data_IF_842110602747
#
_entry.id   IF_842110602747
#
_cell.length_a   1.000
_cell.length_b   1.000
_cell.length_c   1.000
_cell.angle_alpha   90.00
_cell.angle_beta   90.00
_cell.angle_gamma   90.00
#
_symmetry.space_group_name_H-M   'P 1'
#
loop_
_entity.id
_entity.type
_entity.pdbx_description
1 polymer ?
#
# COMPACT_ATOMS: atom_id res chain seq x y z
N UNK A 1 -22.74 -24.46 19.87
CA UNK A 1 -22.89 -25.37 20.51
C UNK A 1 -23.19 -25.06 22.09
N UNK A 2 -22.06 -24.10 22.41
CA UNK A 2 -21.43 -23.87 23.84
C UNK A 2 -22.55 -22.58 23.97
N UNK A 3 -22.52 -21.75 23.43
CA UNK A 3 -23.53 -20.58 23.87
C UNK A 3 -24.96 -21.34 24.60
N UNK A 4 -25.29 -21.92 23.72
CA UNK A 4 -26.52 -23.04 24.27
C UNK A 4 -26.37 -24.25 25.64
N UNK A 5 -25.65 -24.00 25.78
CA UNK A 5 -25.30 -24.98 27.08
C UNK A 5 -25.68 -24.81 28.43
N UNK A 6 -26.38 -25.33 29.07
CA UNK A 6 -26.70 -25.10 30.41
C UNK A 6 -25.43 -25.05 31.40
N UNK A 7 -24.76 -26.08 31.15
CA UNK A 7 -23.12 -26.28 31.85
C UNK A 7 -22.38 -24.53 32.42
N UNK A 8 -22.67 -23.99 31.36
CA UNK A 8 -21.99 -22.58 31.68
C UNK A 8 -22.66 -21.39 32.56
N UNK A 9 -24.01 -22.04 33.21
CA UNK A 9 -24.41 -21.32 34.09
C UNK A 9 -25.59 -19.87 33.41
N UNK A 10 -25.16 -20.17 32.11
CA UNK A 10 -25.98 -18.78 31.13
C UNK A 10 -27.55 -19.15 30.90
N UNK A 11 -28.69 -18.20 31.16
CA UNK A 11 -29.51 -18.86 30.45
C UNK A 11 -29.54 -17.99 29.12
N UNK A 12 -30.41 -18.41 28.06
CA UNK A 12 -30.84 -17.26 26.77
C UNK A 12 -30.49 -15.90 26.79
N UNK A 13 -31.65 -15.37 27.60
CA UNK A 13 -32.38 -14.44 28.44
C UNK A 13 -31.46 -13.34 29.06
N UNK A 14 -30.18 -14.30 29.94
CA UNK A 14 -29.05 -13.42 30.29
C UNK A 14 -28.05 -12.98 29.08
N UNK A 15 -27.69 -13.83 28.11
CA UNK A 15 -26.80 -14.26 27.11
C UNK A 15 -27.50 -12.75 26.31
N UNK A 16 -28.70 -12.93 25.68
CA UNK A 16 -29.61 -11.69 25.31
C UNK A 16 -29.15 -10.31 25.45
N UNK A 17 -29.60 -10.19 27.00
CA UNK A 17 -29.52 -8.73 27.78
C UNK A 17 -27.73 -8.63 27.74
N UNK A 18 -26.86 -9.15 27.77
CA UNK A 18 -25.87 -9.14 27.61
C UNK A 18 -25.18 -8.49 26.08
N UNK A 19 -25.61 -9.23 24.97
CA UNK A 19 -25.95 -8.77 23.69
C UNK A 19 -26.38 -7.33 23.71
N UNK A 20 -27.79 -6.99 23.98
CA UNK A 20 -28.24 -5.62 24.30
C UNK A 20 -27.63 -4.71 25.01
N UNK A 21 -26.52 -5.07 25.60
CA UNK A 21 -25.51 -4.03 26.50
C UNK A 21 -24.15 -3.87 25.65
N UNK A 22 -24.06 -4.17 24.68
CA UNK A 22 -22.81 -3.63 23.41
C UNK A 22 -21.86 -4.74 23.28
N UNK A 23 -21.17 -4.35 22.40
CA UNK A 23 -19.79 -4.63 21.40
C UNK A 23 -19.43 -5.31 22.96
N UNK A 24 -19.05 -4.17 23.97
CA UNK A 24 -18.07 -4.26 24.81
C UNK A 24 -18.21 -5.41 25.99
N UNK A 25 -19.02 -6.17 25.94
CA UNK A 25 -18.88 -7.49 26.60
C UNK A 25 -18.18 -8.48 25.70
N UNK A 26 -18.10 -8.87 24.60
CA UNK A 26 -17.51 -9.67 23.95
C UNK A 26 -16.18 -9.18 23.62
N UNK A 27 -16.01 -8.23 23.81
CA UNK A 27 -14.40 -8.16 23.90
C UNK A 27 -13.70 -8.37 24.71
N UNK A 28 -14.29 -8.78 25.72
CA UNK A 28 -13.67 -9.41 27.02
C UNK A 28 -13.51 -10.98 26.64
N UNK A 29 -12.24 -11.30 26.76
CA UNK A 29 -12.03 -12.25 25.88
C UNK A 29 -12.81 -13.74 26.83
N UNK A 30 -13.11 -13.47 27.86
CA UNK A 30 -13.53 -14.30 28.73
C UNK A 30 -15.55 -15.04 27.61
N UNK A 31 -16.09 -13.96 27.39
CA UNK A 31 -17.24 -14.14 27.16
C UNK A 31 -17.76 -14.07 25.57
N UNK A 32 -15.96 -14.06 25.15
CA UNK A 32 -16.52 -14.34 23.38
C UNK A 32 -16.83 -15.51 22.92
N UNK A 33 -17.45 -16.31 22.48
CA UNK A 33 -17.76 -17.45 21.89
C UNK A 33 -16.72 -18.10 20.59
N UNK A 34 -16.25 -17.24 19.96
CA UNK A 34 -15.54 -17.39 18.79
C UNK A 34 -13.93 -17.83 19.05
N UNK A 35 -13.47 -16.97 20.54
CA UNK A 35 -11.94 -17.67 21.03
C UNK A 35 -11.97 -18.35 21.78
N UNK A 36 -13.16 -19.39 22.06
CA UNK A 36 -12.68 -20.38 22.22
C UNK A 36 -12.34 -21.93 21.21
N UNK A 37 -13.16 -21.09 19.92
CA UNK A 37 -12.55 -21.94 18.79
C UNK A 37 -11.70 -21.42 17.38
N UNK A 38 -11.05 -20.38 18.00
CA UNK A 38 -10.13 -20.06 17.59
C UNK A 38 -8.35 -19.26 18.55
N UNK A 39 -8.01 -20.00 17.89
CA UNK A 39 -6.00 -19.92 18.49
C UNK A 39 -5.51 -18.88 17.90
N UNK A 40 -5.75 -17.88 18.70
CA UNK A 40 -5.02 -16.46 18.06
C UNK A 40 -3.36 -17.05 18.52
N UNK A 41 -2.40 -16.95 17.93
CA UNK A 41 -1.22 -16.64 18.56
C UNK A 41 -0.45 -15.39 17.94
N UNK A 42 -0.47 -14.75 18.49
CA UNK A 42 0.96 -13.52 18.57
C UNK A 42 2.43 -13.89 18.42
N UNK A 43 2.73 -13.18 17.67
CA UNK A 43 4.55 -13.69 17.76
C UNK A 43 5.25 -13.39 19.04
N UNK A 44 4.73 -12.17 19.56
CA UNK A 44 5.04 -11.99 21.06
C UNK A 44 4.92 -12.95 22.26
N UNK A 45 3.65 -13.87 22.01
CA UNK A 45 3.57 -14.61 23.07
C UNK A 45 4.34 -16.23 22.46
N UNK A 46 4.41 -16.14 21.63
CA UNK A 46 5.78 -17.71 20.85
C UNK A 46 6.43 -17.08 21.23
N UNK A 47 7.42 -15.65 21.21
CA UNK A 47 9.16 -15.44 21.43
C UNK A 47 8.76 -15.28 23.03
N UNK A 48 7.76 -15.10 23.49
CA UNK A 48 8.12 -14.81 24.99
C UNK A 48 7.89 -16.89 25.84
N UNK A 49 7.26 -17.63 24.98
CA UNK A 49 7.25 -19.36 25.48
C UNK A 49 8.29 -19.57 25.04
N UNK A 50 9.25 -19.25 24.13
CA UNK A 50 10.38 -19.05 23.33
C UNK A 50 10.43 -20.60 22.12
N UNK A 51 9.16 -20.58 21.59
CA UNK A 51 8.48 -21.14 20.27
C UNK A 51 9.13 -20.96 19.35
N UNK A 52 9.66 -19.89 19.35
CA UNK A 52 10.18 -18.98 18.26
C UNK A 52 11.65 -18.03 18.52
N UNK A 53 12.20 -17.95 17.99
CA UNK A 53 13.88 -17.12 18.14
C UNK A 53 12.98 -15.52 18.16
N UNK A 54 13.45 -14.72 18.98
CA UNK A 54 13.20 -12.93 19.26
C UNK A 54 14.24 -12.65 18.05
N UNK A 55 13.95 -12.11 17.30
CA UNK A 55 14.67 -11.76 16.31
C UNK A 55 14.92 -9.75 16.43
N UNK A 56 16.05 -9.25 16.15
CA UNK A 56 16.58 -8.12 17.04
C UNK A 56 15.57 -7.13 15.61
N UNK A 57 14.68 -5.99 16.16
CA UNK A 57 14.75 -5.33 15.08
C UNK A 57 14.68 -4.35 15.08
N UNK A 58 15.27 -3.30 13.85
CA UNK A 58 16.23 -1.98 14.18
C UNK A 58 15.09 -1.01 12.78
N UNK A 59 14.68 -0.58 13.25
CA UNK A 59 13.63 0.42 12.76
C UNK A 59 14.44 1.64 12.08
N UNK A 60 13.40 1.53 11.00
CA UNK A 60 14.62 2.97 9.94
C UNK A 60 13.51 3.69 9.38
N UNK A 61 13.62 5.03 8.97
CA UNK A 61 14.41 6.15 9.75
C UNK A 61 14.53 6.01 10.62
N UNK A 62 15.73 5.86 11.59
CA UNK A 62 15.60 6.44 12.86
C UNK A 62 16.23 7.96 13.06
N UNK A 63 15.11 8.70 14.15
CA UNK A 63 15.39 10.11 14.86
C UNK A 63 16.67 10.23 15.03
N UNK A 64 17.35 9.32 15.40
CA UNK A 64 18.88 9.86 15.70
C UNK A 64 19.51 9.39 14.57
N UNK A 65 19.23 9.22 13.53
CA UNK A 65 20.51 8.99 11.95
C UNK A 65 19.97 10.20 11.41
N UNK A 66 21.44 10.57 10.88
CA UNK A 66 20.82 11.97 10.44
C UNK A 66 21.10 11.14 8.87
N UNK A 67 19.48 11.76 7.73
CA UNK A 67 19.11 11.73 6.80
C UNK A 67 19.67 12.21 6.00
N UNK A 68 19.77 12.37 4.60
CA UNK A 68 20.84 13.34 3.27
C UNK A 68 19.29 14.05 3.10
N UNK A 69 19.55 15.61 3.50
CA UNK A 69 18.50 16.40 3.50
C UNK A 69 17.95 16.68 1.75
N UNK A 70 18.76 16.41 1.24
CA UNK A 70 18.16 16.47 -0.64
C UNK A 70 17.39 15.05 -1.04
N UNK A 71 17.20 14.20 0.01
CA UNK A 71 15.80 13.32 -0.06
C UNK A 71 14.95 13.34 0.97
N UNK A 72 15.29 13.53 2.13
CA UNK A 72 14.43 13.91 2.73
C UNK A 72 14.31 15.25 3.71
N UNK A 73 12.92 15.54 4.17
CA UNK A 73 13.23 16.23 4.87
C UNK A 73 12.45 15.96 6.72
N UNK A 74 13.21 15.85 7.56
CA UNK A 74 13.23 15.13 8.68
C UNK A 74 13.27 13.78 8.10
N UNK A 75 12.45 13.09 8.78
CA UNK A 75 11.98 11.39 8.84
C UNK A 75 10.89 11.48 7.28
N UNK A 76 10.72 12.55 7.08
CA UNK A 76 9.41 12.47 5.73
C UNK A 76 10.76 12.32 4.04
N UNK A 77 9.95 11.80 3.07
CA UNK A 77 10.55 12.43 1.78
C UNK A 77 10.58 13.33 1.51
N UNK A 78 11.20 14.11 1.06
CA UNK A 78 11.28 15.51 0.00
C UNK A 78 10.32 15.55 -0.75
N UNK A 79 9.24 16.02 -1.15
CA UNK A 79 8.02 16.18 -2.13
C UNK A 79 9.15 17.05 -3.29
N UNK A 80 8.37 16.99 -4.77
CA UNK A 80 9.21 17.44 -6.00
C UNK A 80 8.23 18.56 -6.47
N UNK A 81 8.56 19.26 -7.57
CA UNK A 81 8.04 20.66 -7.94
C UNK A 81 6.72 19.91 -8.64
N UNK A 82 7.04 18.74 -9.41
CA UNK A 82 6.23 17.69 -10.13
C UNK A 82 5.22 17.50 -9.58
N UNK A 83 5.64 16.76 -8.26
CA UNK A 83 4.36 15.87 -7.23
C UNK A 83 3.46 17.09 -6.93
N UNK A 84 3.70 18.41 -6.73
CA UNK A 84 3.03 19.35 -5.78
C UNK A 84 1.70 19.77 -7.32
N UNK A 85 2.70 19.81 -8.70
CA UNK A 85 2.01 20.02 -9.70
C UNK A 85 0.80 18.82 -10.19
N UNK A 86 1.14 17.69 -9.85
CA UNK A 86 0.19 16.50 -10.25
C UNK A 86 -0.96 16.97 -9.11
N UNK A 87 -0.64 17.04 -7.79
CA UNK A 87 -1.44 17.13 -6.50
C UNK A 87 -2.14 17.79 -7.02
N UNK A 88 -1.96 19.53 -7.34
CA UNK A 88 -3.22 20.50 -7.87
C UNK A 88 -3.76 19.95 -8.59
N UNK A 89 -3.54 19.33 -9.75
CA UNK A 89 -3.83 18.46 -11.03
C UNK A 89 -5.25 17.35 -10.44
N UNK A 90 -4.82 16.48 -9.49
CA UNK A 90 -5.62 15.50 -9.08
C UNK A 90 -6.58 16.38 -7.74
N UNK A 91 -6.49 18.07 -7.75
CA UNK A 91 -7.64 18.71 -6.82
C UNK A 91 -8.58 19.31 -7.76
N UNK A 92 -8.31 19.72 -9.25
CA UNK A 92 -8.92 20.77 -10.39
C UNK A 92 -10.10 19.51 -10.64
N UNK A 93 -9.04 17.88 -10.85
CA UNK A 93 -10.14 17.14 -11.50
C UNK A 93 -11.15 17.22 -10.38
N UNK A 94 -10.85 16.59 -9.21
CA UNK A 94 -12.42 16.34 -8.27
C UNK A 94 -12.93 17.34 -8.43
N UNK A 95 -12.32 18.58 -8.49
CA UNK A 95 -13.44 19.84 -8.64
C UNK A 95 -14.30 20.01 -9.50
N UNK A 96 -14.00 19.47 -10.41
CA UNK A 96 -14.30 19.34 -11.89
C UNK A 96 -15.49 18.03 -11.87
N UNK A 97 -15.03 16.90 -11.33
CA UNK A 97 -15.68 15.54 -11.06
C UNK A 97 -16.93 15.52 -10.01
N UNK A 98 -16.74 17.23 -8.73
CA UNK A 98 -18.03 17.05 -8.09
C UNK A 98 -19.02 17.32 -8.77
N UNK A 99 -18.88 18.13 -9.74
CA UNK A 99 -20.21 18.95 -10.27
C UNK A 99 -21.44 18.07 -10.95
N UNK A 100 -20.84 17.01 -11.30
CA UNK A 100 -21.78 15.85 -12.04
C UNK A 100 -21.71 14.65 -10.83
N UNK A 101 -21.42 14.27 -9.97
CA UNK A 101 -21.10 13.01 -8.73
C UNK A 101 -21.16 13.40 -7.11
N UNK A 102 -21.56 12.27 -6.39
CA UNK A 102 -20.87 12.80 -5.24
C UNK A 102 -20.12 11.72 -4.76
N UNK A 103 -19.70 11.08 -5.63
CA UNK A 103 -18.25 9.75 -5.49
C UNK A 103 -17.24 10.68 -5.78
N UNK A 104 -17.01 12.27 -6.01
CA UNK A 104 -15.38 13.32 -5.95
C UNK A 104 -14.81 12.67 -4.89
N UNK A 105 -15.20 12.39 -3.57
CA UNK A 105 -14.32 12.51 -2.35
C UNK A 105 -13.40 11.42 -2.40
N UNK A 106 -14.28 10.13 -2.72
CA UNK A 106 -13.62 9.04 -2.85
C UNK A 106 -12.60 8.71 -4.28
N UNK A 107 -12.76 9.56 -5.11
CA UNK A 107 -11.87 9.44 -6.44
C UNK A 107 -10.77 10.71 -5.97
N UNK A 108 -10.68 11.66 -5.53
CA UNK A 108 -9.79 12.53 -4.84
C UNK A 108 -8.87 11.25 -3.78
N UNK A 109 -9.73 10.80 -3.13
CA UNK A 109 -8.67 10.01 -2.23
C UNK A 109 -8.07 8.97 -2.82
N UNK A 110 -8.66 8.10 -3.80
CA UNK A 110 -7.94 6.97 -4.51
C UNK A 110 -6.85 7.58 -5.58
N UNK A 111 -6.96 9.14 -5.79
CA UNK A 111 -5.92 9.23 -7.01
C UNK A 111 -4.93 9.90 -6.19
N UNK A 112 -4.83 10.46 -4.79
CA UNK A 112 -3.79 10.92 -4.32
C UNK A 112 -2.99 10.05 -3.65
N UNK A 113 -4.09 8.87 -3.14
CA UNK A 113 -3.37 7.35 -2.86
C UNK A 113 -2.31 6.87 -3.41
N UNK A 114 -2.71 6.82 -4.93
CA UNK A 114 -1.96 6.38 -6.23
C UNK A 114 -0.76 7.41 -6.31
N UNK A 115 -0.95 8.81 -6.08
CA UNK A 115 0.31 9.75 -6.46
C UNK A 115 0.87 9.57 -5.71
N UNK A 116 0.75 9.36 -4.53
CA UNK A 116 1.22 9.17 -2.87
C UNK A 116 2.43 8.00 -2.83
N UNK A 117 1.79 7.09 -3.74
CA UNK A 117 2.73 5.58 -3.90
C UNK A 117 3.64 5.04 -5.25
N UNK A 118 3.45 6.08 -6.05
CA UNK A 118 4.15 5.80 -6.82
C UNK A 118 3.82 7.33 -8.06
N UNK A 119 4.77 8.03 -9.18
CA UNK A 119 4.93 8.52 -10.25
C UNK A 119 4.10 7.66 -11.22
N UNK A 120 4.25 6.20 -11.65
CA UNK A 120 3.52 5.13 -12.15
C UNK A 120 2.53 4.78 -11.61
N UNK A 121 2.27 4.69 -10.22
CA UNK A 121 0.44 4.53 -9.84
C UNK A 121 0.04 5.91 -10.13
N UNK A 122 -0.18 6.81 -9.85
CA UNK A 122 -0.44 7.68 -10.22
C UNK A 122 -0.94 8.02 -11.82
N UNK A 123 -0.47 8.21 -12.89
CA UNK A 123 -0.04 7.50 -14.15
C UNK A 123 -0.98 6.82 -14.43
N UNK A 124 -0.82 5.46 -14.08
CA UNK A 124 -1.81 4.72 -14.42
C UNK A 124 -3.08 4.56 -14.35
N UNK A 125 -3.64 5.20 -12.75
CA UNK A 125 -4.84 5.58 -12.57
C UNK A 125 -5.13 6.50 -13.78
N UNK A 126 -4.69 7.81 -13.52
CA UNK A 126 -5.01 9.09 -14.76
C UNK A 126 -5.08 8.37 -15.93
N UNK A 127 -4.66 7.65 -16.15
CA UNK A 127 -5.11 6.93 -17.67
C UNK A 127 -5.75 5.63 -17.90
N UNK A 128 -5.96 5.26 -17.11
CA UNK A 128 -7.38 4.34 -16.99
C UNK A 128 -8.32 4.97 -16.68
N UNK A 129 -8.33 6.58 -15.94
CA UNK A 129 -10.05 7.20 -16.10
C UNK A 129 -9.94 8.24 -16.93
N UNK A 130 -8.72 8.01 -18.12
CA UNK A 130 -9.29 8.74 -19.52
C UNK A 130 -9.29 7.60 -20.30
N UNK A 131 -9.72 6.39 -20.02
CA UNK A 131 -10.51 4.79 -20.60
C UNK A 131 -8.84 4.85 -21.56
N UNK A 132 -7.53 5.21 -21.16
CA UNK A 132 -6.36 4.70 -22.51
C UNK A 132 -5.95 3.55 -21.53
N UNK A 133 -6.02 3.02 -20.83
CA UNK A 133 -6.00 1.83 -20.25
C UNK A 133 -6.39 0.88 -19.17
N UNK A 134 -6.97 -0.50 -19.30
CA UNK A 134 -7.51 -1.22 -18.38
C UNK A 134 -7.10 -1.23 -16.82
N UNK A 135 -7.59 -0.94 -15.70
CA UNK A 135 -7.06 -1.07 -14.50
C UNK A 135 -7.67 -2.22 -13.85
N UNK A 136 -6.71 -3.57 -13.49
CA UNK A 136 -6.57 -4.37 -12.71
C UNK A 136 -7.17 -4.08 -11.51
N UNK A 137 -7.78 -2.98 -11.09
CA UNK A 137 -8.45 -2.74 -9.64
C UNK A 137 -9.48 -2.66 -9.11
N UNK A 138 -9.97 -3.73 -7.95
CA UNK A 138 -11.34 -4.27 -8.15
C UNK A 138 -11.87 -2.61 -7.21
N UNK A 139 -10.80 -1.84 -6.71
CA UNK A 139 -11.53 -0.06 -6.43
C UNK A 139 -11.96 0.85 -7.50
N UNK A 140 -11.64 0.34 -8.71
CA UNK A 140 -12.30 1.15 -10.08
C UNK A 140 -13.25 0.04 -10.39
N UNK A 141 -13.20 -0.99 -10.64
CA UNK A 141 -14.28 -2.11 -11.16
C UNK A 141 -15.87 -1.19 -10.55
N UNK A 142 -15.78 -1.33 -9.24
CA UNK A 142 -16.62 -0.82 -8.80
C UNK A 142 -17.16 0.91 -9.36
N UNK A 143 -16.99 1.36 -10.20
CA UNK A 143 -16.68 2.46 -10.66
C UNK A 143 -17.72 2.27 -12.01
N UNK A 144 -17.11 1.43 -12.35
CA UNK A 144 -17.17 0.50 -13.90
C UNK A 144 -18.90 0.66 -14.13
N UNK A 145 -19.42 -0.29 -13.41
CA UNK A 145 -20.78 -0.17 -13.49
C UNK A 145 -21.33 1.24 -14.40
N UNK A 146 -20.87 2.20 -14.24
CA UNK A 146 -21.23 3.86 -15.37
C UNK A 146 -20.12 4.21 -16.03
N UNK A 147 -19.72 3.55 -17.31
CA UNK A 147 -19.22 3.85 -18.29
C UNK A 147 -18.25 5.58 -17.71
N UNK A 148 -17.13 5.78 -17.00
CA UNK A 148 -16.70 6.76 -16.73
C UNK A 148 -16.17 7.54 -18.20
N UNK A 149 -17.14 8.42 -17.98
CA UNK A 149 -16.67 9.17 -19.63
C UNK A 149 -16.56 10.68 -18.99
N UNK A 150 -15.07 11.03 -19.18
CA UNK A 150 -14.42 12.15 -18.63
C UNK A 150 -14.85 13.00 -19.02
N UNK A 151 -15.09 14.42 -18.67
CA UNK A 151 -15.42 15.72 -19.30
C UNK A 151 -14.31 16.60 -20.16
N UNK A 152 -14.62 17.33 -20.60
CA UNK A 152 -12.90 18.06 -21.28
C UNK A 152 -12.48 18.66 -20.00
N UNK A 153 -12.97 19.42 -18.83
CA UNK A 153 -12.12 20.10 -17.93
C UNK A 153 -11.56 19.27 -17.12
N UNK A 154 -12.66 17.81 -16.62
CA UNK A 154 -11.46 16.34 -15.88
C UNK A 154 -10.83 15.87 -17.18
N UNK A 155 -10.87 15.79 -18.18
CA UNK A 155 -9.57 15.31 -19.37
C UNK A 155 -8.01 16.10 -19.10
N UNK A 156 -8.52 17.23 -19.17
CA UNK A 156 -7.37 18.31 -19.21
C UNK A 156 -6.63 18.30 -17.35
N UNK A 157 -7.42 18.17 -16.79
CA UNK A 157 -6.67 18.12 -15.43
C UNK A 157 -6.10 16.92 -15.00
N UNK A 158 -6.47 15.55 -15.22
CA UNK A 158 -5.78 14.19 -15.55
C UNK A 158 -4.47 14.29 -16.62
N UNK A 159 -4.71 14.75 -17.81
CA UNK A 159 -3.48 14.91 -18.44
C UNK A 159 -2.59 16.07 -18.23
N UNK A 160 -2.54 17.26 -17.63
CA UNK A 160 -1.94 17.86 -16.89
C UNK A 160 -1.20 16.95 -16.13
N UNK A 161 -1.88 16.31 -14.77
CA UNK A 161 -1.19 15.26 -13.56
C UNK A 161 -0.33 14.32 -14.28
N UNK A 162 -0.75 13.64 -15.56
CA UNK A 162 0.02 12.93 -16.47
C UNK A 162 1.36 13.53 -16.55
N UNK A 163 1.10 14.56 -16.94
CA UNK A 163 2.20 15.20 -18.02
C UNK A 163 3.26 15.95 -16.86
N UNK A 164 2.75 16.55 -15.87
CA UNK A 164 3.58 16.26 -14.23
C UNK A 164 4.30 15.62 -13.66
N UNK A 165 3.55 14.28 -14.04
CA UNK A 165 4.69 12.82 -12.97
C UNK A 165 5.14 12.35 -14.36
N UNK A 166 5.27 12.36 -15.91
CA UNK A 166 6.32 11.83 -16.76
C UNK A 166 7.48 11.97 -16.82
N UNK A 167 8.33 11.09 -16.76
CA UNK A 167 9.26 11.50 -17.31
C UNK A 167 10.39 12.33 -15.87
N UNK A 168 9.46 12.76 -14.84
CA UNK A 168 10.35 13.01 -13.48
C UNK A 168 10.63 12.57 -12.42
N UNK A 169 11.23 12.51 -11.46
CA UNK A 169 12.39 11.54 -10.56
C UNK A 169 11.21 11.80 -9.43
N UNK A 170 10.78 10.08 -9.12
CA UNK A 170 10.18 9.99 -7.94
C UNK A 170 10.64 9.56 -7.13
N UNK A 171 9.87 10.65 -5.74
CA UNK A 171 10.85 10.87 -4.66
C UNK A 171 11.11 9.41 -3.87
N UNK A 172 10.20 9.10 -4.17
CA UNK A 172 10.12 7.42 -3.46
C UNK A 172 11.45 6.66 -3.54
N UNK A 173 11.29 6.58 -5.24
CA UNK A 173 12.60 5.50 -5.60
C UNK A 173 13.52 6.30 -5.54
N UNK A 174 14.12 7.29 -5.17
CA UNK A 174 15.44 8.10 -4.39
C UNK A 174 15.67 7.81 -3.62
N UNK A 175 14.30 7.40 -2.56
CA UNK A 175 14.31 6.82 -1.28
C UNK A 175 14.88 5.32 -1.10
N UNK A 176 14.20 4.76 -2.11
CA UNK A 176 14.83 3.21 -2.07
C UNK A 176 15.87 2.74 -2.50
N UNK A 177 16.54 3.88 -3.77
CA UNK A 177 18.25 3.59 -3.82
C UNK A 177 18.83 3.89 -2.49
N UNK A 178 18.72 4.60 -1.77
CA UNK A 178 19.14 5.68 -0.92
C UNK A 178 19.78 4.44 0.29
N UNK A 179 18.52 3.97 0.26
CA UNK A 179 18.02 3.05 1.48
C UNK A 179 19.02 1.10 1.03
N UNK A 180 19.13 0.85 -0.10
CA UNK A 180 19.48 0.05 -0.28
C UNK A 180 21.09 -0.20 -0.59
N UNK A 181 21.73 1.19 -1.38
CA UNK A 181 23.16 1.47 -1.45
C UNK A 181 24.38 2.21 -0.68
N UNK A 182 23.18 3.06 0.01
CA UNK A 182 24.03 4.32 0.29
C UNK A 182 23.71 4.10 2.12
N UNK A 183 22.23 3.78 2.48
CA UNK A 183 22.50 3.21 4.08
C UNK A 183 23.02 2.42 4.37
N UNK A 184 23.58 1.91 5.71
CA UNK A 184 24.38 0.77 6.21
C UNK A 184 23.55 0.16 7.32
N UNK A 185 23.76 -1.01 6.97
CA UNK A 185 23.63 -1.83 8.56
C UNK A 185 25.00 -2.51 8.64
N UNK A 186 25.46 -2.13 9.74
CA UNK A 186 27.02 -2.68 10.05
C UNK A 186 27.71 -2.12 8.83
N UNK A 187 28.26 -2.76 8.21
CA UNK A 187 29.45 -2.45 6.98
C UNK A 187 29.11 -3.16 5.61
N UNK A 188 27.61 -3.41 5.67
CA UNK A 188 27.04 -3.84 4.71
C UNK A 188 26.07 -3.35 4.35
N UNK A 189 25.28 -2.60 2.78
CA UNK A 189 24.54 -2.13 2.49
C UNK A 189 23.21 -3.31 2.67
N UNK A 190 21.78 -2.32 2.67
CA UNK A 190 20.70 -3.48 2.51
C UNK A 190 20.39 -4.14 1.38
N UNK A 191 21.13 -3.60 0.02
CA UNK A 191 21.38 -4.27 -1.08
C UNK A 191 21.89 -6.09 -1.26
N UNK A 192 23.26 -5.60 -0.11
CA UNK A 192 24.37 -6.76 -0.06
C UNK A 192 23.51 -7.81 0.71
N UNK A 193 22.69 -7.37 1.77
CA UNK A 193 21.71 -7.91 2.77
C UNK A 193 20.72 -9.00 2.11
N UNK A 194 20.19 -8.19 1.00
CA UNK A 194 18.71 -8.54 0.32
C UNK A 194 17.79 -7.56 1.03
N UNK A 195 16.69 -7.17 0.69
CA UNK A 195 15.73 -6.27 1.04
C UNK A 195 14.43 -6.73 0.43
N UNK A 196 13.12 -6.59 1.28
CA UNK A 196 12.00 -6.53 0.78
C UNK A 196 11.01 -5.43 0.35
N UNK A 197 10.55 -5.19 -0.64
CA UNK A 197 9.94 -3.55 -0.23
C UNK A 197 8.39 -3.92 -0.59
N UNK A 198 7.13 -3.59 0.19
CA UNK A 198 6.21 -3.63 0.50
C UNK A 198 5.77 -2.23 -0.15
N UNK A 199 4.59 -2.65 -1.11
CA UNK A 199 3.63 -1.68 -1.52
C UNK A 199 2.14 -2.29 -1.46
N UNK A 200 1.55 -1.09 -1.42
CA UNK A 200 -0.05 -1.04 -1.57
C UNK A 200 -0.71 -1.56 -3.10
N UNK A 201 -0.15 -1.25 -3.31
CA UNK A 201 -0.31 -0.63 -5.16
C UNK A 201 0.51 -2.05 -6.27
N UNK A 202 -0.19 -2.95 -6.73
CA UNK A 202 1.03 -3.17 -7.91
C UNK A 202 1.48 -2.62 -8.66
N UNK A 203 0.79 -1.28 -9.16
CA UNK A 203 1.67 -1.02 -10.54
C UNK A 203 3.12 0.03 -9.82
N UNK A 204 2.87 -0.02 -8.42
CA UNK A 204 4.26 0.88 -7.58
C UNK A 204 5.04 -0.44 -7.60
N UNK A 205 4.60 -1.84 -7.18
CA UNK A 205 5.96 -2.70 -6.89
C UNK A 205 6.28 -3.28 -8.57
N UNK A 206 5.69 -3.46 -8.90
CA UNK A 206 6.10 -4.10 -10.54
C UNK A 206 7.08 -2.71 -11.46
N UNK A 207 6.97 -1.53 -11.03
CA UNK A 207 7.51 -0.24 -11.84
C UNK A 207 9.02 -0.19 -10.77
N UNK A 208 8.74 -0.20 -9.59
CA UNK A 208 9.85 -0.45 -9.06
C UNK A 208 10.67 -1.23 -9.42
N UNK A 209 10.52 -2.56 -8.69
CA UNK A 209 11.04 -3.73 -9.92
C UNK A 209 11.56 -3.53 -10.73
N UNK A 210 11.32 -3.24 -12.18
CA UNK A 210 11.49 -3.33 -13.35
C UNK A 210 12.55 -1.95 -13.37
N UNK A 211 12.70 -0.85 -12.49
CA UNK A 211 13.62 0.18 -12.39
C UNK A 211 14.83 -0.38 -11.97
N UNK A 212 15.03 -1.25 -10.46
CA UNK A 212 15.76 -1.79 -9.91
C UNK A 212 17.12 -2.92 -11.01
N UNK A 213 15.67 -3.90 -11.84
CA UNK A 213 16.17 -4.78 -12.94
C UNK A 213 17.12 -4.07 -13.88
N UNK A 214 16.89 -2.59 -14.48
CA UNK A 214 17.42 -1.71 -14.77
C UNK A 214 19.26 -1.61 -14.27
N UNK A 215 18.80 -1.15 -12.95
CA UNK A 215 19.80 -0.57 -12.26
C UNK A 215 20.90 -2.23 -12.13
N UNK A 216 19.87 -2.98 -11.41
CA UNK A 216 21.31 -4.27 -10.88
C UNK A 216 20.95 -5.15 -12.04
N UNK A 217 21.20 -5.34 -13.59
CA UNK A 217 20.80 -6.57 -14.27
C UNK A 217 21.42 -7.82 -13.68
N UNK A 218 22.32 -7.92 -13.19
CA UNK A 218 22.69 -9.32 -12.67
C UNK A 218 22.20 -10.24 -11.14
N UNK A 219 21.43 -8.99 -10.41
CA UNK A 219 20.96 -9.34 -9.63
C UNK A 219 19.19 -9.35 -9.53
N UNK A 220 18.89 -11.37 -9.39
CA UNK A 220 17.01 -11.14 -9.51
C UNK A 220 16.48 -10.59 -8.73
N UNK A 221 15.29 -10.00 -9.11
CA UNK A 221 14.48 -9.27 -8.71
C UNK A 221 13.25 -10.17 -9.11
N UNK A 222 12.87 -9.85 -7.56
CA UNK A 222 11.46 -10.84 -7.84
C UNK A 222 10.39 -9.85 -7.55
N UNK A 223 9.21 -9.72 -8.18
CA UNK A 223 7.86 -8.97 -8.12
C UNK A 223 6.92 -10.11 -7.38
N UNK A 224 6.45 -9.93 -6.24
CA UNK A 224 5.74 -11.08 -5.47
C UNK A 224 4.02 -10.08 -5.36
N UNK A 225 3.35 -11.38 -6.11
CA UNK A 225 1.79 -10.39 -6.29
C UNK A 225 0.51 -11.37 -6.53
N UNK A 226 -0.27 -11.25 -6.41
CA UNK A 226 -1.58 -12.12 -6.16
C UNK A 226 -1.91 -12.40 -7.73
N UNK A 227 -3.32 -13.13 -7.47
CA UNK A 227 -3.53 -13.32 -9.18
C UNK A 227 -2.57 -13.93 -10.49
N UNK A 228 -1.54 -14.74 -10.13
CA UNK A 228 -0.78 -15.03 -11.05
C UNK A 228 0.23 -13.86 -11.63
N UNK A 229 0.54 -12.85 -11.19
CA UNK A 229 0.88 -11.49 -11.43
C UNK A 229 2.56 -11.95 -10.89
N UNK A 230 2.80 -12.90 -10.00
CA UNK A 230 4.27 -12.87 -9.76
C UNK A 230 5.27 -13.15 -10.93
N UNK A 231 6.52 -12.58 -10.58
CA UNK A 231 7.52 -12.43 -11.51
C UNK A 231 8.59 -12.47 -11.05
N UNK A 232 9.74 -13.04 -11.63
CA UNK A 232 11.23 -12.69 -11.77
C UNK A 232 11.87 -11.86 -12.69
N UNK A 233 12.18 -11.03 -12.78
CA UNK A 233 13.32 -10.00 -13.57
C UNK A 233 14.60 -10.26 -13.29
N UNK A 234 15.42 -10.58 -13.89
CA UNK A 234 16.62 -10.73 -14.06
C UNK A 234 17.70 -10.59 -15.54
N UNK A 235 18.60 -9.77 -15.99
CA UNK A 235 19.45 -9.72 -17.66
C UNK A 235 18.59 -9.27 -18.16
N UNK A 236 17.29 -8.59 -18.22
CA UNK A 236 16.59 -8.05 -18.86
C UNK A 236 15.51 -9.02 -19.60
N UNK A 237 15.33 -10.10 -19.00
CA UNK A 237 14.73 -11.07 -18.82
C UNK A 237 13.04 -11.47 -17.80
N UNK A 238 11.95 -12.01 -18.19
CA UNK A 238 10.92 -11.82 -17.09
C UNK A 238 10.94 -12.60 -17.07
N UNK A 239 10.60 -13.85 -15.79
CA UNK A 239 10.19 -15.30 -16.24
C UNK A 239 8.76 -15.04 -15.01
N UNK A 240 7.57 -15.55 -15.22
CA UNK A 240 6.66 -15.68 -14.67
C UNK A 240 7.23 -16.46 -13.03
N UNK A 241 6.77 -16.72 -11.88
CA UNK A 241 6.90 -17.47 -10.90
C UNK A 241 5.74 -17.67 -10.10
N UNK A 242 5.22 -19.16 -10.29
CA UNK A 242 4.28 -19.69 -9.83
C UNK A 242 4.15 -19.11 -7.74
#
# INVERSE_FOLDING_TARGET
>A
ADIMNPATGMKLELALTMLEGGLGYFQRGAHNPLLRHVVLRKRRDLEEMGLIPKLPVDIHPNADLPLPNHIFDGLSIATSPNFEDAYQAAERFTLAYRRRTRAAGFMKTLLLQRICSSHAAGIATAEALLGKRDLDDEALEELEGDAFAAVEDERAALQDLIDALTDADDPKLRAVRYFLDDHQSGSRTWRELGAIIFSQYYDTAAWIGEQLAKEYPEQPIAIYAGAGKSRILKGGESTSAE
#
